data_IF_198672100626
#
_entry.id   IF_198672100626
#
_cell.length_a   1.000
_cell.length_b   1.000
_cell.length_c   1.000
_cell.angle_alpha   90.00
_cell.angle_beta   90.00
_cell.angle_gamma   90.00
#
_symmetry.space_group_name_H-M   'P 1'
#
loop_
_entity.id
_entity.type
_entity.pdbx_description
1 polymer ?
#
# COMPACT_ATOMS: atom_id res chain seq x y z
N UNK A 1 -34.29 39.38 -23.17
CA UNK A 1 -32.93 38.05 -24.22
C UNK A 1 -31.66 37.55 -23.29
N UNK A 2 -31.62 38.29 -22.01
CA UNK A 2 -30.20 37.30 -21.39
C UNK A 2 -31.27 35.93 -20.19
N UNK A 3 -32.27 36.50 -19.66
CA UNK A 3 -33.08 35.54 -19.01
C UNK A 3 -33.51 33.65 -19.74
N UNK A 4 -33.45 33.72 -21.37
CA UNK A 4 -33.87 32.80 -22.07
C UNK A 4 -32.76 31.78 -21.77
N UNK A 5 -31.25 32.89 -21.82
CA UNK A 5 -30.21 31.98 -22.58
C UNK A 5 -29.30 31.25 -21.07
N UNK A 6 -29.79 31.69 -19.61
CA UNK A 6 -29.22 31.22 -18.51
C UNK A 6 -30.49 30.09 -18.40
N UNK A 7 -31.84 29.61 -18.57
CA UNK A 7 -32.71 28.70 -18.66
C UNK A 7 -32.19 27.49 -19.42
N UNK A 8 -32.30 27.82 -20.26
CA UNK A 8 -31.66 27.02 -21.44
C UNK A 8 -29.94 26.34 -21.30
N UNK A 9 -28.97 27.25 -20.46
CA UNK A 9 -28.02 26.60 -19.89
C UNK A 9 -28.26 25.43 -18.91
N UNK A 10 -29.01 25.74 -18.05
CA UNK A 10 -29.74 25.31 -16.99
C UNK A 10 -29.89 23.82 -16.92
N UNK A 11 -30.41 23.79 -18.43
CA UNK A 11 -31.08 22.67 -18.93
C UNK A 11 -30.26 21.75 -19.26
N UNK A 12 -29.56 22.29 -20.27
CA UNK A 12 -28.26 21.61 -20.35
C UNK A 12 -27.37 20.86 -19.45
N UNK A 13 -26.88 21.61 -18.55
CA UNK A 13 -26.00 21.21 -17.48
C UNK A 13 -26.96 20.09 -16.50
N UNK A 14 -28.21 20.56 -16.77
CA UNK A 14 -28.99 19.15 -16.14
C UNK A 14 -29.30 17.98 -16.94
N UNK A 15 -29.52 18.09 -17.98
CA UNK A 15 -29.65 16.88 -18.85
C UNK A 15 -28.29 16.09 -19.50
N UNK A 16 -27.08 16.82 -19.63
CA UNK A 16 -25.96 16.15 -19.43
C UNK A 16 -25.63 15.48 -17.87
N UNK A 17 -25.62 16.13 -16.92
CA UNK A 17 -25.73 15.06 -15.57
C UNK A 17 -26.32 13.68 -15.45
N UNK A 18 -28.23 14.14 -16.44
CA UNK A 18 -28.83 13.12 -16.03
C UNK A 18 -27.92 12.29 -17.06
N UNK A 19 -27.68 11.97 -18.35
CA UNK A 19 -26.51 10.84 -18.96
C UNK A 19 -25.65 10.76 -18.58
N UNK A 20 -24.61 11.22 -18.05
CA UNK A 20 -23.45 10.30 -17.03
C UNK A 20 -23.62 9.67 -16.42
N UNK A 21 -25.12 10.24 -15.15
CA UNK A 21 -25.59 9.20 -14.76
C UNK A 21 -26.25 7.54 -15.37
N UNK A 22 -26.73 7.89 -16.13
CA UNK A 22 -27.22 6.48 -16.76
C UNK A 22 -25.98 5.67 -17.38
N UNK A 23 -24.96 5.67 -17.32
CA UNK A 23 -23.60 5.16 -17.51
C UNK A 23 -22.83 4.23 -16.39
N UNK A 24 -22.99 4.94 -15.93
CA UNK A 24 -22.17 4.08 -14.47
C UNK A 24 -23.44 2.83 -13.63
N UNK A 25 -24.30 2.99 -14.49
CA UNK A 25 -25.28 1.65 -13.80
C UNK A 25 -25.23 0.74 -14.83
N UNK A 26 -24.69 0.73 -15.81
CA UNK A 26 -24.80 -1.05 -17.38
C UNK A 26 -23.38 -1.44 -16.48
N UNK A 27 -22.40 -1.09 -16.28
CA UNK A 27 -21.26 -1.77 -15.39
C UNK A 27 -21.07 -2.44 -14.19
N UNK A 28 -22.33 -2.28 -13.35
CA UNK A 28 -22.77 -3.36 -12.11
C UNK A 28 -23.14 -4.17 -12.75
N UNK A 29 -24.17 -3.96 -13.68
CA UNK A 29 -25.11 -5.45 -14.02
C UNK A 29 -24.14 -6.38 -14.48
N UNK A 30 -23.69 -6.34 -15.69
CA UNK A 30 -22.94 -7.39 -16.17
C UNK A 30 -21.46 -8.18 -14.92
N UNK A 31 -21.36 -7.49 -13.81
CA UNK A 31 -20.41 -8.10 -12.59
C UNK A 31 -21.37 -9.11 -11.69
N UNK A 32 -22.69 -8.12 -11.77
CA UNK A 32 -23.66 -9.22 -10.62
C UNK A 32 -24.13 -10.24 -11.66
N UNK A 33 -23.95 -10.57 -12.91
CA UNK A 33 -24.58 -11.85 -13.63
C UNK A 33 -23.46 -12.79 -13.60
N UNK A 34 -22.15 -12.31 -13.58
CA UNK A 34 -20.47 -13.01 -13.84
C UNK A 34 -20.42 -13.69 -12.16
N UNK A 35 -21.61 -12.97 -11.57
CA UNK A 35 -21.35 -13.82 -10.09
C UNK A 35 -22.67 -14.85 -9.69
N UNK A 36 -22.83 -15.34 -10.16
CA UNK A 36 -23.89 -16.35 -10.15
C UNK A 36 -23.19 -17.59 -10.76
N UNK A 37 -22.73 -17.43 -11.71
CA UNK A 37 -21.75 -18.56 -12.10
C UNK A 37 -20.70 -18.68 -11.46
N UNK A 38 -20.13 -19.84 -10.42
CA UNK A 38 -19.42 -20.78 -9.68
C UNK A 38 -18.54 -20.06 -9.16
N UNK A 39 -18.27 -19.68 -8.48
CA UNK A 39 -17.04 -18.89 -7.52
C UNK A 39 -17.58 -18.38 -5.80
N UNK A 40 -18.57 -18.26 -5.73
CA UNK A 40 -18.98 -17.50 -4.58
C UNK A 40 -18.71 -17.97 -3.08
N UNK A 41 -18.33 -19.17 -2.87
CA UNK A 41 -17.84 -19.65 -1.67
C UNK A 41 -16.37 -19.76 -1.86
N UNK A 42 -15.11 -19.81 -2.55
CA UNK A 42 -14.22 -19.48 -2.58
C UNK A 42 -13.35 -17.49 -2.69
N UNK A 43 -14.26 -17.13 -3.14
CA UNK A 43 -14.05 -15.79 -3.25
C UNK A 43 -14.22 -14.72 -1.44
N UNK A 44 -15.24 -15.49 -0.78
CA UNK A 44 -15.25 -14.98 0.15
C UNK A 44 -14.07 -15.59 1.41
N UNK A 45 -13.52 -16.59 1.24
CA UNK A 45 -13.00 -16.76 2.02
C UNK A 45 -11.11 -16.63 1.70
N UNK A 46 -10.73 -16.02 0.76
CA UNK A 46 -10.18 -15.41 -0.10
C UNK A 46 -9.44 -13.76 0.83
N UNK A 47 -10.91 -13.00 0.53
CA UNK A 47 -10.85 -11.50 1.06
C UNK A 47 -9.74 -10.64 2.01
N UNK A 48 -10.30 -11.23 3.51
CA UNK A 48 -9.31 -10.32 4.41
C UNK A 48 -8.07 -10.79 3.89
N UNK A 49 -7.51 -12.56 4.07
CA UNK A 49 -6.07 -12.37 3.80
C UNK A 49 -5.07 -11.96 2.52
N UNK A 50 -5.97 -11.86 1.71
CA UNK A 50 -5.44 -11.32 0.14
C UNK A 50 -5.32 -9.64 0.27
N UNK A 51 -6.24 -8.55 1.15
CA UNK A 51 -6.35 -7.55 1.45
C UNK A 51 -4.99 -7.16 2.21
N UNK A 52 -4.85 -7.88 3.43
CA UNK A 52 -3.54 -7.64 4.20
C UNK A 52 -2.71 -7.93 3.67
N UNK A 53 -2.36 -9.17 2.55
CA UNK A 53 -0.84 -9.03 1.81
C UNK A 53 -0.75 -8.47 1.08
N UNK A 54 -1.95 -7.12 0.42
CA UNK A 54 -1.19 -6.29 -0.32
C UNK A 54 -1.40 -4.80 0.60
N UNK A 55 -1.55 -4.77 1.99
CA UNK A 55 -0.80 -3.69 2.85
C UNK A 55 0.60 -4.22 2.97
N UNK A 56 0.83 -5.52 3.44
CA UNK A 56 2.33 -5.91 2.95
C UNK A 56 2.80 -5.56 2.32
N UNK A 57 2.50 -5.84 1.27
CA UNK A 57 3.32 -5.65 -0.47
C UNK A 57 3.39 -4.29 -0.77
N UNK A 58 2.73 -3.45 -0.28
CA UNK A 58 3.26 -1.72 -0.46
C UNK A 58 4.52 -1.94 -0.49
N UNK A 59 5.20 -0.84 -1.14
CA UNK A 59 6.56 -0.45 -1.44
C UNK A 59 6.91 0.84 -1.75
N UNK A 60 7.72 1.46 -1.49
CA UNK A 60 7.58 2.70 -1.77
C UNK A 60 9.59 2.67 -2.40
N UNK A 61 9.58 3.69 -3.38
CA UNK A 61 10.91 3.84 -4.67
C UNK A 61 10.93 5.34 -4.35
N UNK A 62 11.72 6.01 -3.76
CA UNK A 62 11.65 7.40 -3.41
C UNK A 62 12.97 7.87 -4.94
N UNK A 63 12.95 8.98 -5.64
CA UNK A 63 13.74 9.38 -6.65
C UNK A 63 14.63 9.80 -5.93
N UNK A 64 16.04 9.78 -4.95
CA UNK A 64 16.70 10.74 -4.62
C UNK A 64 18.00 9.71 -3.83
N UNK A 65 19.17 10.63 -3.82
CA UNK A 65 20.15 10.27 -2.95
C UNK A 65 20.02 9.35 -1.85
N UNK A 66 20.53 7.96 -1.47
CA UNK A 66 21.30 7.31 -1.02
C UNK A 66 20.79 7.93 0.72
N UNK A 67 21.87 9.03 0.86
CA UNK A 67 22.23 9.63 1.99
C UNK A 67 20.83 10.37 2.13
N UNK A 68 20.11 11.34 1.39
CA UNK A 68 19.32 12.08 1.94
C UNK A 68 17.78 11.24 2.15
N UNK A 69 17.63 10.43 1.30
CA UNK A 69 16.44 9.22 1.78
C UNK A 69 17.02 8.40 2.51
N UNK A 70 17.65 7.58 3.09
CA UNK A 70 18.33 7.03 4.22
C UNK A 70 17.67 8.00 5.54
N UNK A 71 18.50 8.97 5.62
CA UNK A 71 18.03 10.18 6.41
C UNK A 71 16.43 10.01 6.95
N UNK A 72 16.16 10.20 5.66
CA UNK A 72 14.24 10.74 5.51
C UNK A 72 13.62 9.58 6.47
N UNK A 73 13.94 8.33 5.76
CA UNK A 73 13.68 7.06 6.51
C UNK A 73 13.91 6.75 7.69
N UNK A 74 14.92 6.62 8.01
CA UNK A 74 15.48 6.80 9.74
C UNK A 74 14.57 7.37 10.73
N UNK A 75 14.54 9.26 10.14
CA UNK A 75 13.85 9.72 10.87
C UNK A 75 12.80 9.95 11.17
N UNK A 76 11.74 9.27 9.76
CA UNK A 76 10.81 9.11 10.22
C UNK A 76 9.97 7.72 10.76
N UNK A 77 10.84 6.59 10.62
CA UNK A 77 10.91 5.33 11.40
C UNK A 77 10.83 5.81 13.21
N UNK A 78 12.16 6.11 13.08
CA UNK A 78 12.26 6.47 14.75
C UNK A 78 10.85 7.39 15.80
N UNK A 79 10.30 7.99 14.84
CA UNK A 79 9.39 8.91 15.33
C UNK A 79 7.93 8.29 15.76
N UNK A 80 7.60 6.75 14.92
CA UNK A 80 6.72 5.87 15.41
C UNK A 80 6.91 5.35 16.59
N UNK A 81 6.29 4.95 17.83
CA UNK A 81 6.70 4.22 19.19
C UNK A 81 6.46 2.92 18.85
N UNK A 82 6.19 1.97 17.73
CA UNK A 82 6.31 0.70 17.76
C UNK A 82 6.95 0.17 16.75
N UNK A 83 8.07 1.48 15.77
CA UNK A 83 9.26 1.00 15.69
C UNK A 83 10.31 0.69 16.71
N UNK A 84 10.99 -0.60 17.12
CA UNK A 84 11.16 -0.79 18.19
C UNK A 84 12.73 -0.35 17.81
N UNK A 85 13.50 -1.00 16.60
CA UNK A 85 15.02 -0.60 15.98
C UNK A 85 15.56 0.13 14.38
N UNK A 86 16.18 0.85 14.09
CA UNK A 86 16.51 1.33 12.96
C UNK A 86 18.25 1.23 13.08
N UNK A 87 18.41 0.07 12.29
CA UNK A 87 20.23 -0.29 12.06
C UNK A 87 20.27 -0.32 10.66
N UNK A 88 21.74 0.35 10.56
CA UNK A 88 22.15 0.17 9.57
C UNK A 88 22.41 -1.62 8.80
N UNK A 89 22.42 -1.53 7.70
CA UNK A 89 22.95 -2.69 6.95
C UNK A 89 23.81 -2.49 5.95
N UNK A 90 24.49 -3.71 5.01
CA UNK A 90 25.35 -3.39 3.69
C UNK A 90 23.97 -3.18 2.53
N UNK A 91 24.74 -1.43 2.29
CA UNK A 91 23.25 -0.60 1.27
C UNK A 91 22.28 -0.75 2.03
N UNK A 92 21.95 -0.73 3.08
CA UNK A 92 20.33 -0.53 3.62
C UNK A 92 20.13 -0.16 5.05
N UNK A 93 19.23 0.11 5.36
CA UNK A 93 18.69 -0.07 6.74
C UNK A 93 17.57 -0.39 6.90
N UNK A 94 17.78 -1.51 8.04
CA UNK A 94 16.79 -2.80 8.80
C UNK A 94 16.15 -1.70 9.81
N UNK A 95 14.93 -1.75 9.03
CA UNK A 95 13.62 -1.43 10.61
C UNK A 95 13.28 -2.37 10.83
N UNK A 96 13.22 -2.64 12.10
CA UNK A 96 12.07 -3.45 13.22
C UNK A 96 10.99 -3.25 13.80
N UNK A 97 9.60 -3.71 13.34
CA UNK A 97 8.62 -3.15 13.98
C UNK A 97 8.43 -4.30 15.15
N UNK A 98 7.79 -3.39 16.21
CA UNK A 98 7.37 -4.42 17.70
C UNK A 98 8.20 -5.64 18.06
N UNK A 99 9.35 -5.47 18.04
CA UNK A 99 10.48 -6.25 18.70
C UNK A 99 11.03 -7.50 17.61
N UNK A 100 10.10 -7.69 17.10
CA UNK A 100 10.52 -8.59 16.06
C UNK A 100 10.30 -8.73 14.66
N UNK A 101 8.77 -8.49 14.20
CA UNK A 101 8.49 -8.86 13.19
C UNK A 101 7.33 -7.94 12.90
N UNK A 102 6.87 -7.00 11.86
CA UNK A 102 7.27 -7.11 10.80
C UNK A 102 8.82 -6.65 10.67
N UNK A 103 10.00 -7.03 9.31
CA UNK A 103 11.31 -6.35 9.34
C UNK A 103 10.86 -5.67 7.92
N UNK A 104 11.28 -4.54 8.09
CA UNK A 104 11.23 -3.81 6.77
C UNK A 104 12.53 -3.07 6.66
N UNK A 105 12.76 -3.51 5.05
CA UNK A 105 14.37 -2.75 4.25
C UNK A 105 13.75 -2.36 3.35
N UNK A 106 14.67 -0.68 4.10
CA UNK A 106 14.99 0.03 2.55
C UNK A 106 16.57 -0.15 2.18
N UNK A 107 16.20 -0.29 0.69
CA UNK A 107 17.94 -0.72 0.28
C UNK A 107 18.20 0.76 -0.81
N UNK A 108 19.49 1.16 -0.59
CA UNK A 108 19.72 2.26 -0.76
C UNK A 108 20.37 2.21 -2.09
N UNK A 109 19.94 2.42 -3.12
CA UNK A 109 20.74 2.19 -4.58
C UNK A 109 21.49 3.34 -4.70
N UNK A 110 22.04 3.82 -5.30
CA UNK A 110 23.16 5.14 -6.36
C UNK A 110 21.70 6.13 -6.78
N UNK A 111 20.83 5.74 -7.37
CA UNK A 111 19.74 6.78 -8.10
C UNK A 111 18.36 6.34 -7.28
N UNK A 112 18.08 5.45 -6.05
CA UNK A 112 17.03 5.74 -5.51
C UNK A 112 16.65 4.77 -4.07
N UNK A 113 15.93 5.26 -3.14
CA UNK A 113 15.88 3.83 -2.12
C UNK A 113 14.47 3.35 -2.55
N UNK A 114 14.70 2.18 -1.98
CA UNK A 114 13.54 1.25 -2.04
C UNK A 114 12.98 0.64 -0.88
N UNK A 115 12.15 1.18 -0.58
CA UNK A 115 11.59 0.37 1.21
C UNK A 115 10.29 -0.42 0.90
N UNK A 116 10.39 -1.31 1.66
CA UNK A 116 9.35 -2.23 2.12
C UNK A 116 9.47 -3.38 3.16
N UNK A 117 8.04 -4.16 3.25
CA UNK A 117 8.31 -5.47 4.24
C UNK A 117 8.86 -6.56 3.31
N UNK A 118 9.83 -6.91 4.22
CA UNK A 118 10.68 -8.36 3.79
C UNK A 118 10.04 -9.98 4.67
N UNK A 119 10.07 -9.31 5.27
CA UNK A 119 8.89 -10.48 6.29
C UNK A 119 8.42 -10.29 7.40
N UNK A 120 7.55 -11.00 7.92
CA UNK A 120 6.77 -10.88 8.95
C UNK A 120 5.85 -11.95 9.14
N UNK A 121 5.30 -12.01 10.60
CA UNK A 121 4.75 -13.17 11.34
C UNK A 121 3.00 -13.52 10.98
N UNK A 122 2.91 -14.37 10.83
CA UNK A 122 1.43 -14.37 10.65
C UNK A 122 0.50 -15.08 11.52
N UNK A 123 -0.23 -14.10 12.36
CA UNK A 123 -0.93 -14.66 13.64
C UNK A 123 -2.20 -14.17 13.90
N UNK A 124 -3.01 -15.46 14.45
CA UNK A 124 -4.34 -15.01 14.61
C UNK A 124 -5.44 -15.00 13.55
N UNK A 125 -4.80 -15.52 12.29
CA UNK A 125 -5.03 -15.05 10.59
C UNK A 125 -5.16 -13.64 10.34
N UNK A 126 -4.09 -12.61 10.88
CA UNK A 126 -3.88 -11.65 10.19
C UNK A 126 -2.24 -11.51 10.30
N UNK A 127 -1.53 -10.60 9.44
CA UNK A 127 -0.10 -9.73 9.68
C UNK A 127 0.09 -9.48 10.74
N UNK A 128 1.32 -9.45 11.09
CA UNK A 128 1.63 -8.57 12.68
C UNK A 128 2.07 -7.52 11.57
N UNK A 129 2.01 -6.46 12.62
CA UNK A 129 2.65 -4.84 12.28
C UNK A 129 2.13 -4.50 10.73
N UNK A 130 0.87 -4.90 10.15
CA UNK A 130 1.04 -4.25 8.98
C UNK A 130 -0.04 -2.98 8.89
N UNK A 131 -0.61 -2.60 9.88
CA UNK A 131 -1.19 -1.42 10.35
C UNK A 131 -0.20 -0.52 10.94
N UNK A 132 1.04 -0.76 11.06
CA UNK A 132 2.29 0.20 12.06
C UNK A 132 3.04 0.30 10.47
N UNK A 133 3.21 -0.58 9.07
CA UNK A 133 3.59 -0.64 8.06
C UNK A 133 2.76 0.43 6.76
N UNK A 134 1.73 0.21 7.13
CA UNK A 134 0.78 1.19 6.39
C UNK A 134 0.94 2.84 6.66
N UNK A 135 1.06 3.00 8.05
CA UNK A 135 1.06 4.60 8.57
C UNK A 135 2.43 5.06 8.25
N UNK A 136 3.64 3.86 8.61
CA UNK A 136 5.13 4.15 8.30
C UNK A 136 5.18 4.72 6.98
N UNK A 137 4.66 4.05 6.06
CA UNK A 137 4.95 4.08 4.37
C UNK A 137 4.15 5.58 4.23
N UNK A 138 2.97 5.55 4.97
CA UNK A 138 1.98 6.89 4.38
C UNK A 138 3.04 8.30 5.10
N UNK A 139 3.37 8.17 6.36
CA UNK A 139 4.08 8.82 6.67
C UNK A 139 5.66 9.54 6.07
N UNK A 140 6.08 8.16 5.37
CA UNK A 140 7.46 8.37 4.07
C UNK A 140 6.98 9.12 3.23
N UNK A 141 6.00 9.00 2.76
CA UNK A 141 5.50 9.37 1.62
C UNK A 141 5.11 10.82 1.86
N UNK A 142 4.48 11.22 2.73
CA UNK A 142 4.34 12.47 2.98
C UNK A 142 5.37 13.73 3.23
N UNK A 143 6.13 13.23 4.10
CA UNK A 143 7.49 13.36 4.87
C UNK A 143 8.70 13.82 3.19
N UNK A 144 8.25 12.51 2.39
CA UNK A 144 9.31 13.09 1.15
C UNK A 144 8.71 14.14 0.07
N UNK A 145 7.30 13.88 0.42
CA UNK A 145 6.89 15.42 -0.59
C UNK A 145 6.90 16.52 0.09
N UNK A 146 7.12 16.42 1.42
CA UNK A 146 7.20 18.10 2.01
C UNK A 146 9.19 18.58 1.81
N UNK A 147 9.78 17.21 1.37
CA UNK A 147 11.26 17.36 0.97
C UNK A 147 11.26 17.57 -1.02
N UNK A 148 10.45 17.48 -1.36
CA UNK A 148 10.22 17.39 -2.52
C UNK A 148 10.58 16.61 -3.68
N UNK A 149 10.89 15.15 -3.14
CA UNK A 149 11.44 13.46 -3.03
C UNK A 149 10.17 13.05 -3.83
N UNK A 150 10.41 12.88 -5.02
CA UNK A 150 9.53 11.82 -5.75
C UNK A 150 9.51 10.74 -5.43
N UNK A 151 8.01 10.17 -5.07
CA UNK A 151 7.94 8.62 -4.81
C UNK A 151 7.00 7.62 -5.30
N UNK A 152 7.02 6.68 -5.93
CA UNK A 152 6.47 5.75 -6.92
C UNK A 152 6.23 4.72 -5.82
N UNK A 153 4.86 3.94 -5.87
CA UNK A 153 3.96 3.02 -4.66
C UNK A 153 4.93 1.75 -6.05
N UNK A 154 4.64 0.53 -5.65
CA UNK A 154 4.96 -0.67 -5.47
C UNK A 154 4.14 -1.66 -5.26
N UNK A 155 4.05 -3.09 -5.31
CA UNK A 155 3.74 -4.50 -4.91
C UNK A 155 4.96 -5.02 -4.84
N UNK A 156 4.75 -6.34 -3.39
CA UNK A 156 5.24 -7.32 -3.39
C UNK A 156 4.49 -8.65 -3.46
N UNK A 157 4.92 -9.63 -3.31
CA UNK A 157 4.57 -10.93 -3.23
C UNK A 157 5.20 -11.42 -2.17
N UNK A 158 4.16 -12.42 -1.33
CA UNK A 158 4.60 -12.60 -0.01
C UNK A 158 3.99 -14.41 -0.28
N UNK A 159 5.52 -15.64 0.02
CA UNK A 159 5.20 -16.58 0.69
C UNK A 159 5.43 -17.19 1.84
N UNK A 160 4.94 -18.39 1.93
CA UNK A 160 5.52 -18.49 3.63
C UNK A 160 6.55 -19.44 3.76
N UNK A 161 7.56 -19.33 4.59
CA UNK A 161 9.14 -19.34 4.93
C UNK A 161 8.89 -20.84 5.93
N UNK A 162 8.66 -22.08 5.04
CA UNK A 162 8.73 -23.16 5.19
C UNK A 162 10.09 -23.56 6.56
N UNK A 163 10.98 -23.18 6.34
CA UNK A 163 12.39 -23.26 7.26
C UNK A 163 12.04 -22.74 8.84
N UNK A 164 10.88 -21.68 9.06
CA UNK A 164 10.79 -21.27 10.92
C UNK A 164 9.64 -22.47 11.11
N UNK A 165 9.66 -23.08 11.89
CA UNK A 165 8.87 -24.02 12.33
C UNK A 165 7.96 -23.79 13.60
N UNK A 166 8.55 -23.19 14.14
CA UNK A 166 8.05 -22.49 15.66
C UNK A 166 6.72 -21.46 15.50
N UNK A 167 6.79 -20.61 14.46
CA UNK A 167 5.53 -19.34 13.64
C UNK A 167 5.74 -19.65 12.48
N UNK A 168 4.37 -19.47 12.04
CA UNK A 168 4.19 -18.68 10.42
C UNK A 168 4.81 -17.01 10.42
N UNK A 169 5.80 -18.04 9.09
CA UNK A 169 6.65 -16.99 8.82
C UNK A 169 6.45 -16.14 7.38
N UNK A 170 6.21 -15.28 6.64
CA UNK A 170 5.96 -14.59 5.62
C UNK A 170 7.17 -13.93 4.96
N UNK A 171 7.42 -14.61 3.73
CA UNK A 171 8.76 -13.42 3.08
C UNK A 171 8.59 -13.21 1.79
N UNK A 172 9.23 -12.02 1.32
CA UNK A 172 9.00 -11.77 0.12
C UNK A 172 9.24 -12.84 -0.89
N UNK A 173 8.65 -12.79 -2.34
CA UNK A 173 8.92 -14.06 -2.83
C UNK A 173 10.34 -13.67 -3.92
N UNK A 174 11.35 -14.58 -3.49
CA UNK A 174 12.87 -14.22 -4.63
C UNK A 174 12.47 -14.62 -6.00
#
# INVERSE_FOLDING_TARGET
MKVFFFLALVLIVGFGWYFVKGKVTRTHEQVRDRALEGGFGRAMTAGPATKHLDMMGRTLTLAAEPERTGNLIASTAMADARVTDVRPADKALVIEIDGSYPVVRAHLLPDRTVVGVESFNWEMGFPQGGQVWDRLATAITNTAAHQGITVAEGAREFVKDDAVLDREVWAVKS
#
